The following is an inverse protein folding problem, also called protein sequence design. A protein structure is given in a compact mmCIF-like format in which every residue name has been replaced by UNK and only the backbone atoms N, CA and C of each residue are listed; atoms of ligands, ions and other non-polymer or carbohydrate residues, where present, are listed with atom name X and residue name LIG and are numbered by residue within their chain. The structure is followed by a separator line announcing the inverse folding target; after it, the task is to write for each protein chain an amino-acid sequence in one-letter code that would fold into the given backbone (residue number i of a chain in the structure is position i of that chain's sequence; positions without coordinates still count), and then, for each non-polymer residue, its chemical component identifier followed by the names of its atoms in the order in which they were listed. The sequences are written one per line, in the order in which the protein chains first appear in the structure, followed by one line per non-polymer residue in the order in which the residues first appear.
data_IF_117029632445
#
_entry.id   IF_117029632445
#
_cell.length_a   1.000
_cell.length_b   1.000
_cell.length_c   1.000
_cell.angle_alpha   90.00
_cell.angle_beta   90.00
_cell.angle_gamma   90.00
#
_symmetry.space_group_name_H-M   'P 1'
#
loop_
_entity.id
_entity.type
_entity.pdbx_description
1 polymer ?
#
# COMPACT_ATOMS: atom_id res chain seq x y z
N UNK A 1 34.82 -13.84 30.91
CA UNK A 1 33.90 -14.81 30.22
C UNK A 1 32.31 -14.56 30.29
N UNK A 2 32.08 -14.21 31.63
CA UNK A 2 30.58 -14.21 32.21
C UNK A 2 29.91 -13.11 30.98
N UNK A 3 30.30 -11.97 31.23
CA UNK A 3 30.27 -10.51 30.53
C UNK A 3 29.62 -11.46 29.34
N UNK A 4 30.67 -12.04 28.27
CA UNK A 4 30.67 -11.79 26.91
C UNK A 4 29.56 -13.17 26.88
N UNK A 5 29.38 -14.20 27.76
CA UNK A 5 28.70 -15.15 27.42
C UNK A 5 26.84 -14.21 27.78
N UNK A 6 26.54 -13.35 28.57
CA UNK A 6 25.51 -12.61 28.11
C UNK A 6 24.99 -11.80 27.89
N UNK A 7 26.07 -11.09 27.01
CA UNK A 7 25.89 -10.13 25.71
C UNK A 7 25.46 -10.87 24.39
N UNK A 8 26.05 -12.56 24.54
CA UNK A 8 25.74 -13.10 23.41
C UNK A 8 24.41 -13.46 23.47
N UNK A 9 23.72 -14.08 24.56
CA UNK A 9 22.64 -14.99 24.61
C UNK A 9 22.07 -13.61 24.68
N UNK A 10 22.01 -12.71 25.23
CA UNK A 10 21.13 -11.31 24.47
C UNK A 10 20.94 -11.09 23.17
N UNK A 11 22.23 -11.23 22.77
CA UNK A 11 21.92 -10.60 21.20
C UNK A 11 21.29 -11.96 20.22
N UNK A 12 21.71 -12.95 20.45
CA UNK A 12 20.82 -14.27 19.76
C UNK A 12 19.69 -14.22 20.14
N UNK A 13 19.15 -14.27 21.50
CA UNK A 13 17.82 -13.83 21.90
C UNK A 13 16.82 -12.26 21.16
N UNK A 14 17.59 -11.62 20.79
CA UNK A 14 17.34 -10.23 20.27
C UNK A 14 17.15 -10.45 18.92
N UNK A 15 18.45 -10.85 18.24
CA UNK A 15 17.98 -11.04 16.37
C UNK A 15 16.84 -12.38 16.20
N UNK A 16 16.30 -13.44 17.35
CA UNK A 16 15.59 -14.14 16.95
C UNK A 16 13.71 -13.59 17.40
N UNK A 17 13.84 -12.58 18.41
CA UNK A 17 12.98 -11.86 18.69
C UNK A 17 12.49 -10.58 17.61
N UNK A 18 13.37 -10.43 17.10
CA UNK A 18 13.34 -8.86 16.35
C UNK A 18 12.46 -9.19 14.96
N UNK A 19 12.57 -9.82 14.38
CA UNK A 19 12.10 -10.75 13.12
C UNK A 19 11.18 -10.99 13.66
N UNK A 20 9.78 -11.62 13.97
CA UNK A 20 8.89 -12.16 14.78
C UNK A 20 8.05 -13.09 12.82
N UNK A 21 8.82 -14.27 12.58
CA UNK A 21 8.07 -14.84 11.27
C UNK A 21 6.80 -14.48 11.45
N UNK A 22 6.54 -13.71 10.29
CA UNK A 22 4.67 -13.90 9.74
C UNK A 22 4.37 -15.18 9.47
N UNK A 23 3.12 -15.52 9.57
CA UNK A 23 2.45 -16.32 9.18
C UNK A 23 1.05 -15.97 8.45
N UNK A 24 1.35 -16.51 6.89
CA UNK A 24 -0.10 -16.90 6.43
C UNK A 24 -1.28 -17.10 7.06
N UNK A 25 -2.66 -16.45 6.63
CA UNK A 25 -4.13 -16.71 7.42
C UNK A 25 -4.34 -18.21 6.95
N UNK A 26 -4.96 -18.42 8.49
CA UNK A 26 -5.42 -19.91 8.00
C UNK A 26 -6.22 -20.11 6.76
N UNK A 27 -7.43 -19.01 6.65
CA UNK A 27 -8.10 -18.40 5.43
C UNK A 27 -7.04 -18.74 3.95
N UNK A 28 -5.81 -17.92 3.98
CA UNK A 28 -5.03 -18.08 2.19
C UNK A 28 -5.10 -19.80 2.26
N UNK A 29 -4.76 -20.51 3.32
CA UNK A 29 -4.26 -21.87 2.93
C UNK A 29 -5.41 -22.31 2.71
N UNK A 30 -6.49 -22.33 3.07
CA UNK A 30 -7.46 -23.10 2.58
C UNK A 30 -7.62 -22.90 1.32
N UNK A 31 -7.65 -21.24 0.34
CA UNK A 31 -8.14 -21.14 -0.60
C UNK A 31 -6.72 -21.43 -1.39
N UNK A 32 -5.32 -21.99 -1.57
CA UNK A 32 -4.46 -22.41 -1.89
C UNK A 32 -4.62 -23.81 -1.68
N UNK A 33 -5.22 -24.76 -0.83
CA UNK A 33 -5.42 -26.14 -1.20
C UNK A 33 -6.82 -25.80 -2.24
N UNK A 34 -7.81 -25.70 -1.90
CA UNK A 34 -8.93 -25.62 -2.92
C UNK A 34 -8.38 -25.03 -4.43
N UNK A 35 -7.64 -24.22 -4.75
CA UNK A 35 -7.31 -23.87 -6.15
C UNK A 35 -5.69 -25.29 -6.49
N UNK A 36 -5.59 -25.51 -5.80
CA UNK A 36 -4.69 -27.36 -5.97
C UNK A 36 -5.31 -28.43 -6.53
N UNK A 37 -6.37 -28.33 -5.68
CA UNK A 37 -7.77 -29.19 -6.10
C UNK A 37 -8.26 -28.97 -7.90
N UNK A 38 -8.57 -27.24 -7.78
CA UNK A 38 -9.11 -26.74 -8.71
C UNK A 38 -8.58 -25.88 -9.90
N UNK A 39 -7.64 -26.41 -10.63
CA UNK A 39 -6.71 -26.44 -11.67
C UNK A 39 -7.56 -25.17 -12.53
N UNK A 40 -8.34 -26.01 -13.02
CA UNK A 40 -9.42 -25.28 -14.39
C UNK A 40 -9.84 -24.08 -13.70
N UNK A 41 -9.58 -23.28 -12.65
CA UNK A 41 -10.33 -22.20 -12.46
C UNK A 41 -8.97 -20.83 -13.11
N UNK A 42 -8.04 -21.73 -13.93
CA UNK A 42 -7.03 -20.39 -14.44
C UNK A 42 -7.39 -20.53 -15.66
N UNK A 43 -7.68 -19.72 -16.00
CA UNK A 43 -8.21 -19.15 -17.86
C UNK A 43 -7.72 -19.27 -18.60
N UNK A 44 -6.10 -18.10 -17.90
CA UNK A 44 -5.03 -17.08 -18.83
C UNK A 44 -3.99 -17.68 -18.19
N UNK A 45 -3.59 -19.02 -18.77
CA UNK A 45 -1.74 -20.10 -19.10
C UNK A 45 -0.84 -18.97 -19.75
N UNK A 46 -1.21 -17.67 -20.31
CA UNK A 46 -0.11 -17.02 -21.57
C UNK A 46 0.43 -15.70 -21.10
N UNK A 47 -0.67 -15.00 -20.65
CA UNK A 47 -0.12 -14.00 -19.84
C UNK A 47 0.69 -13.97 -18.55
N UNK A 48 2.06 -13.70 -18.63
CA UNK A 48 2.81 -13.45 -17.33
C UNK A 48 2.18 -12.64 -16.26
N UNK A 49 1.59 -11.74 -16.43
CA UNK A 49 1.11 -10.92 -15.39
C UNK A 49 -0.15 -11.53 -14.57
N UNK A 50 -0.25 -11.37 -13.00
CA UNK A 50 -0.90 -11.50 -12.34
C UNK A 50 -2.37 -10.83 -12.14
N UNK A 51 -3.01 -10.44 -13.40
CA UNK A 51 -4.01 -9.66 -13.40
C UNK A 51 -5.51 -9.69 -12.90
N UNK A 52 -6.20 -8.55 -12.16
CA UNK A 52 -7.33 -8.96 -11.83
C UNK A 52 -7.96 -8.71 -12.21
N UNK A 53 -7.59 -8.58 -13.87
CA UNK A 53 -9.11 -8.20 -15.28
C UNK A 53 -9.40 -9.45 -16.03
N UNK A 54 -11.14 -9.47 -16.20
CA UNK A 54 -11.13 -10.72 -16.78
C UNK A 54 -12.49 -10.02 -18.19
N UNK A 55 -11.99 -9.70 -19.01
CA UNK A 55 -13.01 -9.23 -19.71
C UNK A 55 -13.49 -7.57 -19.50
N UNK A 56 -12.69 -6.92 -19.21
CA UNK A 56 -13.12 -5.95 -18.46
C UNK A 56 -13.85 -5.55 -16.83
N UNK A 57 -13.93 -6.73 -16.48
CA UNK A 57 -14.70 -6.90 -15.26
C UNK A 57 -13.39 -7.38 -14.06
N UNK A 58 -13.35 -7.01 -12.79
CA UNK A 58 -12.69 -7.26 -11.55
C UNK A 58 -13.01 -9.16 -11.19
N UNK A 59 -11.94 -9.35 -10.63
CA UNK A 59 -12.12 -10.54 -10.24
C UNK A 59 -10.91 -10.93 -9.25
N UNK A 60 -11.36 -10.52 -8.02
CA UNK A 60 -10.20 -10.51 -6.26
C UNK A 60 -8.99 -11.50 -6.39
N UNK A 61 -9.98 -12.79 -6.83
CA UNK A 61 -9.14 -14.10 -6.61
C UNK A 61 -8.73 -14.43 -7.68
N UNK A 62 -8.91 -14.12 -8.76
CA UNK A 62 -7.81 -14.81 -10.27
C UNK A 62 -6.49 -14.77 -10.32
N UNK A 63 -5.80 -13.18 -9.80
CA UNK A 63 -4.51 -13.53 -9.57
C UNK A 63 -3.74 -14.87 -8.81
N UNK A 64 -4.34 -14.79 -7.71
CA UNK A 64 -4.22 -15.67 -6.66
C UNK A 64 -4.47 -17.68 -7.48
N UNK A 65 -5.31 -17.95 -7.90
CA UNK A 65 -5.74 -18.65 -9.08
C UNK A 65 -4.23 -19.11 -9.69
N UNK A 66 -3.88 -18.03 -10.38
CA UNK A 66 -2.71 -18.27 -11.45
C UNK A 66 -1.98 -18.81 -10.71
N UNK A 67 -1.36 -17.65 -9.93
CA UNK A 67 -0.08 -17.91 -8.91
C UNK A 67 0.10 -18.74 -8.87
N UNK A 68 -0.78 -19.31 -7.64
CA UNK A 68 -0.69 -21.02 -7.17
C UNK A 68 -0.40 -21.97 -7.92
N UNK A 69 -1.52 -21.86 -8.80
CA UNK A 69 -1.21 -23.20 -10.06
C UNK A 69 0.08 -22.76 -10.93
N UNK A 70 0.26 -21.82 -10.97
CA UNK A 70 1.85 -21.44 -11.92
C UNK A 70 2.98 -20.74 -11.41
N UNK A 71 2.35 -21.62 -9.88
CA UNK A 71 3.98 -20.79 -8.75
C UNK A 71 5.45 -21.13 -9.25
N UNK A 72 5.57 -22.29 -9.79
CA UNK A 72 7.07 -22.68 -10.09
C UNK A 72 7.76 -22.10 -11.45
N UNK A 73 6.65 -21.98 -12.58
CA UNK A 73 6.78 -21.05 -14.15
C UNK A 73 7.03 -19.64 -13.42
N UNK A 74 6.15 -18.90 -13.23
CA UNK A 74 5.96 -17.46 -12.53
C UNK A 74 7.26 -17.06 -12.17
N UNK A 75 7.93 -17.99 -10.55
CA UNK A 75 9.11 -17.95 -10.16
C UNK A 75 10.51 -18.23 -11.08
N UNK A 76 10.26 -19.43 -12.08
CA UNK A 76 11.07 -19.51 -13.38
C UNK A 76 11.33 -17.90 -13.99
N UNK A 77 10.19 -17.78 -14.33
CA UNK A 77 10.17 -16.52 -15.34
C UNK A 77 10.84 -14.93 -14.76
N UNK A 78 9.90 -14.77 -13.61
CA UNK A 78 10.34 -13.57 -12.52
C UNK A 78 11.46 -13.47 -11.89
N UNK A 79 11.90 -14.65 -10.87
CA UNK A 79 12.55 -14.62 -9.48
C UNK A 79 11.61 -14.94 -8.60
N UNK A 80 12.07 -15.77 -7.26
CA UNK A 80 10.87 -15.70 -6.47
C UNK A 80 10.60 -14.20 -5.45
N UNK A 81 11.31 -12.95 -5.59
CA UNK A 81 11.13 -11.81 -4.72
C UNK A 81 10.10 -11.42 -5.63
N UNK A 82 9.96 -11.39 -7.54
CA UNK A 82 8.93 -10.31 -8.03
C UNK A 82 7.62 -11.64 -7.76
N UNK A 83 7.68 -13.04 -8.24
CA UNK A 83 6.63 -13.38 -7.70
C UNK A 83 5.83 -13.11 -5.75
N UNK A 84 6.71 -13.58 -5.40
CA UNK A 84 5.94 -12.76 -4.19
C UNK A 84 5.47 -11.39 -3.86
N UNK A 85 5.96 -10.64 -4.06
CA UNK A 85 5.78 -9.06 -4.30
C UNK A 85 4.15 -9.21 -5.02
N UNK A 86 4.01 -9.94 -5.75
CA UNK A 86 2.65 -9.49 -7.19
C UNK A 86 1.88 -10.30 -6.02
N UNK A 87 1.77 -11.54 -5.53
CA UNK A 87 1.13 -12.62 -4.49
C UNK A 87 0.81 -11.42 -3.31
N UNK A 88 1.65 -10.60 -2.61
CA UNK A 88 1.33 -9.39 -1.89
C UNK A 88 0.59 -8.63 -2.22
N UNK A 89 0.98 -8.44 -3.57
CA UNK A 89 -0.31 -7.32 -3.97
C UNK A 89 -1.25 -7.83 -3.90
N UNK A 90 -1.92 -8.98 -5.01
CA UNK A 90 -2.79 -9.43 -5.38
C UNK A 90 -3.95 -9.76 -3.71
N UNK A 91 -2.84 -10.31 -2.53
CA UNK A 91 -3.62 -10.47 -1.11
C UNK A 91 -4.18 -9.41 -0.89
N UNK A 92 -3.15 -8.38 -0.56
CA UNK A 92 -3.46 -6.90 -0.07
C UNK A 92 -4.72 -6.03 -0.78
N UNK A 93 -4.98 -6.58 -2.26
CA UNK A 93 -6.05 -6.37 -2.66
C UNK A 93 -7.68 -7.04 -2.91
N UNK A 94 -7.53 -8.70 -2.12
CA UNK A 94 -8.47 -9.36 -1.55
C UNK A 94 -8.65 -9.19 0.06
N UNK A 95 -7.71 -8.38 0.23
CA UNK A 95 -8.12 -7.81 2.13
C UNK A 95 -7.63 -8.92 2.94
N UNK A 96 -6.73 -9.45 2.32
CA UNK A 96 -5.72 -10.10 3.49
C UNK A 96 -4.21 -9.82 3.61
N UNK A 97 -4.16 -8.07 4.42
CA UNK A 97 -2.76 -7.68 4.83
C UNK A 97 -2.15 -8.48 5.09
N UNK A 98 -2.28 -9.23 6.62
CA UNK A 98 -1.33 -10.31 7.06
C UNK A 98 -0.71 -11.37 6.12
N UNK A 99 -1.28 -12.29 5.30
CA UNK A 99 -0.42 -12.57 4.57
C UNK A 99 0.40 -11.85 3.78
N UNK A 100 -0.02 -10.76 3.00
CA UNK A 100 0.59 -9.59 1.88
C UNK A 100 1.65 -9.55 3.01
N UNK A 101 1.85 -9.03 3.86
CA UNK A 101 3.12 -9.20 4.74
C UNK A 101 3.77 -10.09 4.69
N UNK A 102 3.44 -11.35 5.05
CA UNK A 102 3.65 -12.67 5.23
C UNK A 102 4.49 -13.12 3.99
N UNK A 103 4.24 -12.72 2.47
CA UNK A 103 4.94 -13.02 1.15
C UNK A 103 5.78 -11.61 1.32
N UNK A 104 5.85 -10.24 1.74
CA UNK A 104 6.68 -9.69 1.32
C UNK A 104 7.99 -9.69 2.45
N UNK A 105 7.80 -10.53 3.15
CA UNK A 105 8.48 -11.38 4.31
C UNK A 105 9.24 -12.56 3.58
N UNK A 106 8.99 -13.08 2.62
CA UNK A 106 9.52 -14.57 1.88
C UNK A 106 10.01 -13.97 0.58
N UNK A 107 9.62 -12.59 0.33
CA UNK A 107 10.83 -11.93 -0.52
C UNK A 107 12.16 -11.55 -0.38
N UNK A 108 12.47 -11.24 1.24
CA UNK A 108 13.19 -11.05 1.88
C UNK A 108 14.47 -11.94 1.54
N UNK A 109 15.78 -11.61 1.67
CA UNK A 109 16.95 -12.72 1.84
C UNK A 109 17.46 -12.49 3.11
N UNK A 110 18.24 -13.62 3.11
CA UNK A 110 18.84 -13.46 4.51
C UNK A 110 20.07 -12.69 5.01
N UNK A 111 20.31 -11.43 5.80
CA UNK A 111 21.25 -11.03 6.06
C UNK A 111 22.70 -11.41 6.75
N UNK A 112 23.62 -11.26 6.37
CA UNK A 112 24.68 -11.59 6.98
C UNK A 112 25.03 -11.07 8.47
N UNK A 113 25.25 -11.47 9.66
CA UNK A 113 25.88 -11.11 10.58
C UNK A 113 26.36 -9.82 10.97
N UNK A 114 27.12 -9.32 10.19
CA UNK A 114 27.65 -7.90 9.92
C UNK A 114 27.16 -7.03 10.02
N UNK A 115 25.65 -7.15 9.32
CA UNK A 115 24.71 -6.30 9.19
C UNK A 115 24.19 -5.99 10.15
N UNK A 116 23.47 -6.73 10.63
CA UNK A 116 22.97 -7.06 11.75
C UNK A 116 23.46 -6.20 12.86
N UNK A 117 24.86 -6.34 13.21
CA UNK A 117 25.07 -5.56 14.52
C UNK A 117 25.52 -4.07 13.87
N UNK A 118 25.80 -3.82 12.66
CA UNK A 118 25.81 -2.88 12.04
C UNK A 118 24.54 -1.70 12.58
N UNK A 119 23.42 -2.13 12.04
CA UNK A 119 21.50 -2.00 12.11
C UNK A 119 21.41 -1.62 13.75
N UNK A 120 21.74 -2.28 14.56
CA UNK A 120 21.62 -2.48 16.03
C UNK A 120 22.49 -1.17 16.48
N UNK A 121 24.00 -1.08 16.18
CA UNK A 121 24.81 -0.04 16.13
C UNK A 121 23.98 1.36 16.42
N UNK A 122 23.56 1.29 14.82
CA UNK A 122 23.17 2.40 14.16
C UNK A 122 21.43 3.12 15.16
N UNK A 123 20.53 2.13 15.23
CA UNK A 123 19.62 2.40 15.85
C UNK A 123 20.01 2.57 17.66
N UNK A 124 20.66 1.73 18.09
CA UNK A 124 21.14 2.25 19.12
C UNK A 124 21.25 3.76 20.28
N UNK A 125 22.23 4.34 19.03
CA UNK A 125 22.64 5.65 18.73
C UNK A 125 21.38 6.90 18.17
N UNK A 126 20.51 6.61 17.91
CA UNK A 126 19.33 7.28 17.94
C UNK A 126 18.72 7.34 19.01
N UNK A 127 19.33 7.99 20.16
CA UNK A 127 18.65 8.30 21.64
C UNK A 127 18.19 9.44 21.39
N UNK A 128 17.15 10.08 22.11
CA UNK A 128 16.99 11.49 22.24
C UNK A 128 15.97 12.12 21.04
N UNK A 129 15.25 11.27 20.52
CA UNK A 129 14.63 11.58 19.47
C UNK A 129 13.54 12.07 20.24
N UNK A 130 12.55 13.20 19.54
CA UNK A 130 11.03 13.77 19.64
C UNK A 130 10.32 12.67 18.34
N UNK A 131 9.30 11.73 18.85
CA UNK A 131 8.46 11.18 18.30
C UNK A 131 7.23 12.03 18.16
N UNK A 132 6.87 13.10 16.94
CA UNK A 132 5.84 13.96 16.70
C UNK A 132 5.05 12.96 16.02
N UNK A 133 3.38 13.43 16.34
CA UNK A 133 2.63 12.89 15.37
C UNK A 133 2.31 13.32 13.78
N UNK A 134 2.64 12.30 12.85
CA UNK A 134 2.69 12.73 11.54
C UNK A 134 2.13 13.71 10.93
N UNK A 135 0.82 13.27 11.30
CA UNK A 135 -0.55 14.43 10.00
C UNK A 135 -0.05 15.58 10.64
N UNK A 136 -0.03 16.30 11.78
CA UNK A 136 0.02 17.35 11.99
C UNK A 136 2.06 18.31 11.40
N UNK A 137 2.44 17.47 11.69
CA UNK A 137 4.07 18.03 11.41
C UNK A 137 3.69 18.24 9.98
N UNK A 138 3.32 16.71 9.26
CA UNK A 138 3.08 17.05 7.87
C UNK A 138 2.59 18.32 7.18
N UNK A 139 1.58 18.68 7.65
CA UNK A 139 0.52 19.68 7.39
C UNK A 139 1.34 20.84 7.44
N UNK A 140 2.16 21.26 9.04
CA UNK A 140 2.88 22.49 8.90
C UNK A 140 3.69 22.26 7.69
N UNK A 141 4.35 21.65 7.43
CA UNK A 141 5.54 21.37 6.39
C UNK A 141 4.88 21.57 4.89
N UNK A 142 3.94 21.02 4.36
CA UNK A 142 3.05 21.06 3.03
C UNK A 142 2.75 22.69 2.80
N UNK A 143 2.23 23.54 3.93
CA UNK A 143 1.55 24.83 4.07
C UNK A 143 2.96 25.87 2.70
N UNK A 144 4.21 25.38 3.07
CA UNK A 144 5.02 26.40 2.28
C UNK A 144 5.44 25.87 1.00
N UNK A 145 4.58 25.06 0.73
CA UNK A 145 4.64 24.17 -0.33
C UNK A 145 3.94 24.36 -1.51
N UNK A 146 3.98 24.11 -3.29
CA UNK A 146 3.53 23.56 -4.06
C UNK A 146 2.73 22.78 -4.77
N UNK A 147 3.59 21.67 -4.55
CA UNK A 147 4.31 20.06 -4.32
C UNK A 147 4.52 19.41 -3.61
N UNK A 148 3.44 18.09 -2.65
CA UNK A 148 3.78 17.29 -1.72
C UNK A 148 3.86 15.81 -2.62
N UNK A 149 4.93 14.99 -2.57
CA UNK A 149 5.08 13.97 -3.31
C UNK A 149 4.98 13.03 -2.21
N UNK A 150 4.49 11.62 -1.99
CA UNK A 150 4.47 10.96 -0.86
C UNK A 150 4.30 9.78 -1.26
N UNK A 151 5.05 8.69 -1.27
CA UNK A 151 5.52 7.33 -1.90
C UNK A 151 4.30 6.35 -1.21
N UNK A 152 4.24 5.19 -1.74
CA UNK A 152 3.84 3.77 -1.37
C UNK A 152 4.08 2.66 -1.91
N UNK A 153 4.52 1.71 -1.06
CA UNK A 153 4.17 0.52 -1.88
C UNK A 153 3.15 0.04 -2.40
N UNK A 154 3.04 -0.57 -3.37
CA UNK A 154 1.55 -0.99 -4.05
C UNK A 154 1.08 -2.03 -3.59
N UNK A 155 1.39 -2.81 -2.65
CA UNK A 155 1.15 -3.97 -1.60
C UNK A 155 1.03 -3.57 -0.34
N UNK A 156 1.01 -2.37 0.39
CA UNK A 156 0.36 -1.30 1.46
C UNK A 156 -0.65 -0.63 1.44
N UNK A 157 -1.38 -0.97 1.71
CA UNK A 157 -2.94 -0.19 1.49
C UNK A 157 -2.87 0.85 2.65
N UNK A 158 -2.35 0.80 4.10
CA UNK A 158 -1.77 1.25 4.97
C UNK A 158 -1.47 2.45 4.59
N UNK A 159 -0.59 2.50 3.41
CA UNK A 159 -0.10 3.79 2.99
C UNK A 159 -1.10 5.12 2.22
N UNK A 160 -1.97 4.19 1.48
CA UNK A 160 -3.32 4.71 1.07
C UNK A 160 -4.00 5.47 2.37
N UNK A 161 -4.32 4.63 3.11
CA UNK A 161 -5.26 5.09 4.77
C UNK A 161 -4.45 6.18 5.17
N UNK A 162 -2.87 6.10 5.47
CA UNK A 162 -2.46 7.47 5.86
C UNK A 162 -2.41 8.55 4.85
N UNK A 163 -2.32 8.80 3.54
CA UNK A 163 -2.72 9.54 2.42
C UNK A 163 -4.30 9.94 2.47
N UNK A 164 -5.56 9.34 2.96
CA UNK A 164 -6.84 9.39 3.05
C UNK A 164 -7.13 10.69 4.46
N UNK A 165 -5.85 10.36 5.50
CA UNK A 165 -6.04 11.19 6.44
C UNK A 165 -5.60 12.39 6.45
N UNK A 166 -4.65 12.59 5.49
CA UNK A 166 -4.34 13.57 4.78
C UNK A 166 -4.64 15.08 4.06
N UNK A 167 -5.71 14.41 3.37
CA UNK A 167 -6.01 15.10 2.19
C UNK A 167 -7.53 16.03 2.90
N UNK A 168 -7.79 15.95 3.76
CA UNK A 168 -8.99 17.10 4.34
C UNK A 168 -7.93 18.38 4.63
N UNK A 169 -6.29 18.21 5.70
CA UNK A 169 -5.54 19.56 5.99
C UNK A 169 -5.14 19.63 4.47
N UNK A 170 -4.71 18.96 3.98
CA UNK A 170 -3.80 19.42 2.19
C UNK A 170 -4.68 20.27 1.79
N UNK A 171 -6.33 19.71 1.58
CA UNK A 171 -7.45 20.84 0.92
C UNK A 171 -7.85 22.44 1.58
N UNK A 172 -7.67 22.18 2.70
CA UNK A 172 -7.88 23.40 3.75
C UNK A 172 -6.47 24.19 3.44
N UNK A 173 -5.44 24.08 3.12
CA UNK A 173 -3.95 24.49 2.28
C UNK A 173 -4.04 24.78 0.92
N UNK A 174 -5.05 24.70 0.16
CA UNK A 174 -5.52 25.01 -0.96
C UNK A 174 -4.51 23.98 -1.81
N UNK A 175 -4.03 22.34 -1.85
CA UNK A 175 -4.54 21.34 -2.48
C UNK A 175 -5.56 21.25 -3.30
N UNK A 176 -5.84 20.94 -4.55
CA UNK A 176 -6.92 21.00 -5.38
C UNK A 176 -6.75 19.85 -6.54
N UNK A 177 -5.60 19.42 -6.64
CA UNK A 177 -4.83 18.26 -7.56
C UNK A 177 -4.76 17.16 -6.75
N UNK A 178 -5.19 16.31 -6.76
CA UNK A 178 -4.56 14.43 -6.68
C UNK A 178 -4.04 13.97 -7.92
N UNK A 179 -2.69 13.88 -7.90
CA UNK A 179 -1.70 13.20 -9.02
C UNK A 179 -1.40 11.69 -8.30
N UNK A 180 -1.60 11.01 -9.62
CA UNK A 180 -1.09 9.50 -8.85
C UNK A 180 -1.06 8.72 -10.07
N UNK A 181 -0.27 7.87 -9.67
CA UNK A 181 0.75 7.09 -11.02
C UNK A 181 -0.18 6.08 -11.52
N UNK A 182 -0.76 5.43 -11.02
CA UNK A 182 -1.79 4.82 -11.21
C UNK A 182 -2.88 5.16 -11.95
N UNK A 183 -3.15 6.43 -11.91
CA UNK A 183 -4.62 6.74 -13.34
C UNK A 183 -4.16 6.63 -14.41
N UNK A 184 -4.97 5.99 -15.14
CA UNK A 184 -5.64 5.68 -16.32
C UNK A 184 -4.76 6.95 -17.57
N UNK A 185 -4.03 6.57 -18.18
CA UNK A 185 -3.63 7.60 -18.67
C UNK A 185 -4.56 8.04 -20.27
N UNK A 186 -5.06 6.54 -20.28
CA UNK A 186 -5.67 6.76 -21.66
C UNK A 186 -6.75 7.46 -21.92
N UNK A 187 -7.24 7.79 -23.01
CA UNK A 187 -8.62 8.65 -23.16
C UNK A 187 -9.75 8.13 -22.53
N UNK A 188 -10.03 6.91 -22.34
CA UNK A 188 -11.13 6.53 -21.83
C UNK A 188 -11.04 6.07 -20.08
N UNK A 189 -9.85 6.88 -19.62
CA UNK A 189 -9.96 7.14 -18.00
C UNK A 189 -11.50 7.67 -17.43
N UNK A 190 -10.95 6.94 -16.77
CA UNK A 190 -12.48 7.54 -15.21
C UNK A 190 -12.17 8.24 -14.44
N UNK A 191 -12.13 9.60 -14.61
CA UNK A 191 -11.66 10.25 -13.69
C UNK A 191 -12.53 11.47 -13.08
N UNK A 192 -14.00 11.80 -12.97
CA UNK A 192 -14.83 12.30 -12.59
C UNK A 192 -15.61 11.02 -11.43
N UNK A 193 -15.26 9.48 -11.44
CA UNK A 193 -16.15 8.60 -10.78
C UNK A 193 -15.27 7.69 -10.89
N UNK A 194 -15.08 6.55 -9.79
CA UNK A 194 -14.47 5.65 -9.33
C UNK A 194 -14.53 4.36 -10.08
N UNK A 195 -14.59 4.08 -11.30
CA UNK A 195 -14.42 2.28 -11.97
C UNK A 195 -12.92 1.88 -11.83
N UNK A 196 -12.92 0.57 -12.71
CA UNK A 196 -12.14 -0.24 -12.96
C UNK A 196 -11.23 0.51 -14.22
N UNK A 197 -11.77 1.91 -14.62
CA UNK A 197 -11.38 2.45 -15.71
C UNK A 197 -10.42 3.64 -15.69
N UNK A 198 -10.52 3.74 -14.04
CA UNK A 198 -9.84 5.00 -13.78
C UNK A 198 -8.33 5.21 -12.96
N UNK A 199 -7.75 3.47 -12.85
CA UNK A 199 -6.53 3.52 -13.01
C UNK A 199 -6.38 1.47 -11.97
N UNK A 200 -5.50 1.20 -12.22
CA UNK A 200 -5.31 -0.17 -12.21
C UNK A 200 -4.96 -0.68 -10.11
N UNK A 201 -3.81 0.06 -9.59
CA UNK A 201 -4.31 0.03 -7.67
C UNK A 201 -5.41 0.76 -7.65
N UNK A 202 -5.99 1.84 -8.11
CA UNK A 202 -7.55 1.88 -7.84
C UNK A 202 -8.31 0.90 -7.41
N UNK A 203 -8.63 -0.38 -7.86
CA UNK A 203 -9.25 -1.26 -7.88
C UNK A 203 -8.64 -1.73 -6.56
N UNK A 204 -7.82 -1.68 -5.71
CA UNK A 204 -7.47 -1.94 -3.91
C UNK A 204 -8.58 -1.00 -3.80
N UNK A 205 -9.41 -1.82 -2.53
CA UNK A 205 -10.41 -0.93 -2.39
C UNK A 205 -10.13 0.06 -1.09
N UNK A 206 -8.64 0.02 -0.46
CA UNK A 206 -7.91 1.42 0.65
C UNK A 206 -7.88 2.75 -0.41
N UNK A 207 -7.54 2.20 -1.98
CA UNK A 207 -7.47 3.34 -2.79
C UNK A 207 -8.24 3.90 -3.43
N UNK A 208 -8.97 2.79 -3.57
CA UNK A 208 -10.87 3.68 -3.92
C UNK A 208 -11.31 4.39 -3.00
N UNK A 209 -11.05 3.90 -1.81
CA UNK A 209 -11.76 5.13 -1.04
C UNK A 209 -10.90 6.23 -0.95
N UNK A 210 -9.66 6.23 -1.34
CA UNK A 210 -8.79 7.56 -1.72
C UNK A 210 -8.86 8.47 -2.85
N UNK A 211 -9.78 8.13 -3.61
CA UNK A 211 -10.24 8.14 -5.10
C UNK A 211 -11.46 8.80 -4.74
N UNK A 212 -12.46 7.98 -3.98
CA UNK A 212 -13.76 8.31 -3.64
C UNK A 212 -13.69 9.99 -2.66
N UNK A 213 -12.63 9.69 -1.52
CA UNK A 213 -12.85 10.69 -0.63
C UNK A 213 -12.25 12.03 -1.64
N UNK A 214 -11.30 11.83 -2.51
CA UNK A 214 -10.56 13.55 -3.31
C UNK A 214 -11.43 13.88 -3.79
N UNK A 215 -12.46 13.05 -4.77
CA UNK A 215 -13.51 13.35 -5.56
C UNK A 215 -14.51 13.77 -4.82
N UNK A 216 -15.16 13.55 -3.93
CA UNK A 216 -16.24 14.05 -2.87
C UNK A 216 -15.32 15.48 -2.31
N UNK A 217 -14.35 15.26 -1.79
CA UNK A 217 -13.99 16.89 -1.19
C UNK A 217 -13.62 17.73 -2.80
N UNK A 218 -13.94 17.77 -3.70
CA UNK A 218 -13.45 18.65 -5.08
C UNK A 218 -11.98 18.18 -5.56
N UNK A 219 -11.13 17.52 -5.51
CA UNK A 219 -9.82 17.32 -5.74
C UNK A 219 -10.23 16.99 -7.71
N UNK A 220 -9.14 17.27 -7.97
CA UNK A 220 -8.95 17.05 -9.68
C UNK A 220 -8.21 16.23 -9.49
N UNK A 221 -8.48 15.07 -10.19
CA UNK A 221 -7.78 13.60 -10.58
C UNK A 221 -6.94 13.88 -11.57
N UNK A 222 -5.63 13.70 -11.53
CA UNK A 222 -4.40 14.24 -12.37
C UNK A 222 -3.74 13.11 -12.93
N UNK A 223 -4.12 12.30 -14.12
CA UNK A 223 -2.63 10.82 -14.63
C UNK A 223 -1.85 11.53 -14.54
N UNK A 224 -0.60 11.23 -14.53
CA UNK A 224 1.08 11.81 -14.65
C UNK A 224 1.47 10.49 -15.41
N UNK A 225 1.21 9.10 -15.49
CA UNK A 225 1.85 8.33 -16.49
C UNK A 225 1.69 8.37 -17.57
N UNK A 226 2.65 8.23 -18.65
CA UNK A 226 3.00 7.91 -20.01
C UNK A 226 1.89 6.69 -20.20
N UNK A 227 1.46 6.83 -21.73
CA UNK A 227 0.96 6.40 -22.08
C UNK A 227 1.73 5.06 -22.59
N UNK A 228 2.94 4.84 -23.09
CA UNK A 228 4.16 4.03 -23.39
C UNK A 228 5.04 3.67 -22.45
N UNK A 229 4.27 3.91 -20.85
CA UNK A 229 5.02 3.14 -19.58
C UNK A 229 6.04 2.36 -20.00
N UNK A 230 4.92 0.79 -20.24
CA UNK A 230 4.83 -0.10 -20.74
C UNK A 230 6.50 -0.62 -21.68
N UNK A 231 6.87 -0.20 -22.14
CA UNK A 231 8.34 0.12 -23.49
C UNK A 231 9.14 1.30 -23.15
N UNK A 232 9.09 1.77 -22.26
CA UNK A 232 10.35 2.93 -21.28
C UNK A 232 11.03 2.02 -20.66
N UNK A 233 12.56 2.36 -20.40
CA UNK A 233 13.07 1.92 -19.62
C UNK A 233 12.72 2.62 -17.83
N UNK A 234 13.45 2.42 -17.19
CA UNK A 234 12.57 3.12 -15.42
C UNK A 234 13.01 4.82 -15.60
N UNK A 235 14.01 4.88 -15.94
CA UNK A 235 14.63 6.69 -16.24
C UNK A 235 13.88 7.24 -17.39
N UNK A 236 13.52 6.87 -18.18
CA UNK A 236 12.85 7.15 -19.56
C UNK A 236 11.37 7.38 -18.66
N UNK A 237 10.95 6.70 -18.09
CA UNK A 237 9.50 6.33 -17.76
C UNK A 237 9.28 7.56 -16.56
N UNK A 238 10.36 7.75 -15.60
CA UNK A 238 10.43 8.80 -14.32
C UNK A 238 10.44 10.28 -15.08
N UNK A 239 11.00 10.36 -16.16
CA UNK A 239 11.51 11.76 -16.50
C UNK A 239 10.31 12.13 -17.93
N UNK A 240 9.47 11.21 -18.13
CA UNK A 240 8.18 11.36 -18.56
C UNK A 240 7.50 11.84 -17.63
N UNK A 241 6.90 10.78 -16.78
CA UNK A 241 6.06 11.10 -15.43
C UNK A 241 6.56 12.59 -14.58
N UNK A 242 7.90 13.30 -14.65
CA UNK A 242 8.13 14.80 -14.01
C UNK A 242 7.91 15.14 -15.73
N UNK A 243 8.05 15.04 -16.95
CA UNK A 243 7.98 16.30 -18.06
C UNK A 243 6.21 16.83 -17.41
N UNK A 244 5.36 15.49 -17.57
CA UNK A 244 4.10 16.19 -17.49
C UNK A 244 3.17 16.78 -16.28
N UNK A 245 4.01 16.52 -15.12
CA UNK A 245 3.97 17.29 -14.05
C UNK A 245 4.30 18.47 -13.96
N UNK A 246 5.80 18.32 -14.61
CA UNK A 246 6.66 19.77 -14.90
C UNK A 246 5.28 20.95 -15.79
N UNK A 247 5.08 20.22 -16.79
CA UNK A 247 3.98 20.87 -17.72
C UNK A 247 2.74 21.46 -17.26
N UNK A 248 2.19 20.74 -16.42
CA UNK A 248 0.77 20.84 -15.78
C UNK A 248 1.17 22.29 -14.58
N UNK A 249 2.18 22.04 -13.92
CA UNK A 249 2.84 23.52 -13.04
C UNK A 249 3.00 24.93 -14.02
N UNK A 250 3.71 24.47 -14.72
CA UNK A 250 3.94 25.78 -15.67
C UNK A 250 2.51 26.70 -16.39
N UNK A 251 1.79 25.50 -16.41
CA UNK A 251 0.71 25.73 -17.04
C UNK A 251 -0.74 26.71 -15.70
N UNK A 252 -0.28 26.23 -14.72
CA UNK A 252 -1.06 25.75 -13.36
C UNK A 252 0.11 26.79 -12.38
N UNK A 253 1.02 27.83 -12.19
CA UNK A 253 2.12 28.73 -11.49
C UNK A 253 0.97 28.67 -9.95
N UNK A 254 -0.34 28.43 -9.51
CA UNK A 254 -0.72 29.07 -8.58
C UNK A 254 -1.23 27.59 -7.96
N UNK A 255 -1.20 26.95 -8.43
CA UNK A 255 -2.10 25.57 -7.83
C UNK A 255 -1.05 24.59 -7.24
N UNK A 256 -2.24 24.14 -6.31
CA UNK A 256 -0.88 22.94 -5.49
C UNK A 256 -1.45 21.90 -5.66
N UNK A 257 -1.02 20.62 -5.66
CA UNK A 257 -0.29 19.35 -6.20
C UNK A 257 -0.34 18.35 -5.20
N UNK A 258 -0.59 17.20 -5.05
CA UNK A 258 -0.25 16.28 -4.08
C UNK A 258 0.02 15.22 -5.20
N UNK A 259 1.15 14.59 -4.87
CA UNK A 259 1.42 13.54 -5.92
C UNK A 259 1.71 11.98 -5.23
N UNK A 260 0.62 11.13 -5.11
CA UNK A 260 0.88 9.72 -5.15
C UNK A 260 1.95 9.06 -5.91
N UNK A 261 3.11 8.41 -5.51
CA UNK A 261 4.29 7.68 -6.35
C UNK A 261 4.82 6.16 -5.70
N UNK A 262 4.75 5.18 -6.28
CA UNK A 262 5.64 3.94 -5.71
C UNK A 262 6.76 4.12 -5.69
N UNK A 263 6.90 4.27 -4.72
CA UNK A 263 8.99 3.26 -3.99
C UNK A 263 9.43 4.54 -4.39
N UNK A 264 10.60 4.87 -4.87
CA UNK A 264 11.83 5.98 -5.05
C UNK A 264 11.59 6.94 -5.77
N UNK A 265 10.31 6.72 -6.81
CA UNK A 265 9.57 8.01 -7.52
C UNK A 265 9.92 8.77 -6.76
N UNK A 266 9.57 9.37 -5.69
CA UNK A 266 9.73 10.44 -4.74
C UNK A 266 11.36 10.75 -4.23
N UNK A 267 12.15 9.93 -4.41
CA UNK A 267 13.68 10.38 -3.74
C UNK A 267 14.13 11.47 -4.68
N UNK A 268 14.87 12.79 -3.71
CA UNK A 268 15.34 13.81 -4.40
C UNK A 268 16.93 13.49 -4.69
N UNK A 269 17.17 12.28 -4.53
CA UNK A 269 18.96 11.99 -5.22
C UNK A 269 18.78 10.65 -5.94
N UNK A 270 19.55 10.73 -7.29
CA UNK A 270 19.66 9.53 -7.95
C UNK A 270 21.08 8.68 -7.48
N UNK A 271 20.85 7.74 -6.87
CA UNK A 271 21.70 6.76 -6.61
C UNK A 271 23.13 6.62 -7.59
N UNK A 272 23.01 6.89 -8.75
CA UNK A 272 23.82 6.69 -9.87
C UNK A 272 23.05 7.04 -11.00
N UNK A 273 23.32 6.76 -12.64
CA UNK A 273 22.89 8.06 -13.22
C UNK A 273 21.99 6.72 -14.53
N UNK A 274 21.54 5.33 -13.38
CA UNK A 274 21.27 4.17 -14.81
C UNK A 274 19.80 4.56 -13.67
N UNK A 275 19.45 4.84 -12.36
CA UNK A 275 18.33 5.04 -11.92
C UNK A 275 18.46 6.88 -11.11
N UNK A 276 17.28 7.48 -12.01
CA UNK A 276 17.16 8.90 -11.68
C UNK A 276 15.81 8.88 -11.65
N UNK A 277 15.06 9.16 -10.37
CA UNK A 277 14.34 9.21 -10.09
C UNK A 277 13.09 10.67 -10.29
N UNK A 278 12.08 10.38 -10.35
CA UNK A 278 10.84 11.47 -10.81
C UNK A 278 11.19 12.66 -10.10
N UNK A 279 11.49 12.76 -8.89
CA UNK A 279 11.62 13.93 -8.24
C UNK A 279 12.44 14.70 -8.47
N UNK A 280 13.91 14.04 -9.07
CA UNK A 280 14.80 14.87 -9.11
C UNK A 280 14.96 15.48 -10.63
N UNK A 281 14.30 14.81 -11.84
CA UNK A 281 13.71 15.24 -13.00
C UNK A 281 12.50 16.46 -12.55
N UNK A 282 11.57 16.20 -11.97
CA UNK A 282 10.60 17.40 -11.52
C UNK A 282 11.02 18.70 -10.63
N UNK A 283 12.45 18.53 -10.34
CA UNK A 283 12.92 19.48 -9.68
C UNK A 283 13.63 20.48 -10.62
N UNK A 284 14.11 19.82 -11.60
CA UNK A 284 15.35 20.43 -12.19
C UNK A 284 14.67 20.82 -13.53
N UNK A 285 13.61 20.12 -13.54
CA UNK A 285 12.12 21.03 -14.64
C UNK A 285 11.91 22.00 -14.84
N UNK A 286 10.78 21.65 -13.32
CA UNK A 286 10.28 23.27 -12.99
C UNK A 286 11.12 23.99 -12.42
N UNK A 287 12.02 23.97 -11.61
CA UNK A 287 12.62 24.70 -10.22
C UNK A 287 11.59 24.91 -9.43
N UNK A 288 10.90 23.77 -8.72
CA UNK A 288 10.45 23.81 -7.43
C UNK A 288 10.72 22.82 -6.99
N UNK A 289 11.01 23.12 -5.40
CA UNK A 289 11.68 21.91 -4.39
C UNK A 289 10.45 21.65 -3.94
N UNK A 290 9.85 20.00 -4.38
CA UNK A 290 8.58 19.25 -3.46
C UNK A 290 9.04 19.52 -2.22
N UNK A 291 8.21 19.06 -1.34
CA UNK A 291 7.91 18.46 0.09
C UNK A 291 8.11 16.44 -0.20
N UNK A 292 9.15 15.82 -0.18
CA UNK A 292 9.29 14.58 -0.37
C UNK A 292 9.16 13.97 0.82
N UNK A 293 8.24 13.20 1.00
CA UNK A 293 7.78 11.97 2.43
C UNK A 293 7.64 11.00 1.93
N UNK A 294 9.06 9.75 2.65
CA UNK A 294 9.07 8.74 2.57
C UNK A 294 7.79 8.26 3.96
N UNK A 295 7.41 7.19 3.32
CA UNK A 295 6.58 5.80 4.07
C UNK A 295 6.70 4.54 3.84
N UNK A 296 7.64 4.03 3.29
CA UNK A 296 8.07 2.58 2.14
C UNK A 296 9.30 2.06 2.82
N UNK A 297 9.77 3.00 3.96
CA UNK A 297 11.35 2.45 4.28
C UNK A 297 11.09 2.18 6.01
N UNK A 298 10.26 2.82 6.95
CA UNK A 298 9.89 2.16 8.16
C UNK A 298 8.64 2.33 8.41
N UNK A 299 8.33 0.82 7.44
CA UNK A 299 7.01 0.66 7.89
C UNK A 299 7.24 -0.88 7.63
N UNK A 300 6.46 -2.12 8.18
CA UNK A 300 6.20 -3.19 8.42
C UNK A 300 6.73 -3.82 7.05
N UNK A 301 7.50 -4.83 6.91
CA UNK A 301 8.27 -5.51 5.51
C UNK A 301 9.05 -4.31 4.74
N UNK A 302 9.44 -3.26 4.84
CA UNK A 302 9.95 -2.57 5.00
C UNK A 302 10.42 -2.53 2.98
N UNK A 303 10.94 -1.61 2.70
CA UNK A 303 11.17 -1.71 0.88
C UNK A 303 12.65 -2.47 0.92
N UNK A 304 13.84 -2.72 1.82
CA UNK A 304 14.71 -3.66 1.86
C UNK A 304 14.72 -4.25 2.93
N UNK A 305 15.70 -5.65 3.03
CA UNK A 305 15.73 -6.23 4.22
C UNK A 305 16.99 -5.77 5.36
N UNK A 306 17.75 -4.66 4.88
CA UNK A 306 18.15 -3.46 5.64
C UNK A 306 17.52 -2.66 6.17
N UNK A 307 16.39 -1.80 5.97
CA UNK A 307 15.37 -1.08 5.75
C UNK A 307 14.24 -1.87 6.94
N UNK A 308 13.93 -3.16 6.83
CA UNK A 308 13.25 -4.40 7.61
C UNK A 308 14.09 -4.62 8.98
N UNK A 309 14.90 -4.80 8.95
CA UNK A 309 15.78 -5.18 10.28
C UNK A 309 15.83 -3.74 11.54
N UNK A 310 16.36 -2.27 10.17
CA UNK A 310 16.19 -1.23 11.27
C UNK A 310 14.95 -0.36 11.74
N UNK A 311 13.98 -0.48 10.84
CA UNK A 311 12.45 -0.67 11.45
C UNK A 311 12.13 -1.29 12.50
N UNK A 312 12.47 -2.85 12.49
CA UNK A 312 11.97 -3.72 13.87
C UNK A 312 12.82 -3.07 14.56
N UNK A 313 14.28 -2.77 14.65
CA UNK A 313 14.73 -2.37 15.93
C UNK A 313 14.51 -1.12 16.57
N UNK A 314 14.12 -0.09 15.71
CA UNK A 314 13.82 1.20 15.46
C UNK A 314 12.30 1.50 16.59
N UNK A 315 11.05 0.64 16.30
CA UNK A 315 9.86 0.56 16.05
C UNK A 315 10.34 -0.15 17.74
N UNK A 316 10.80 -1.01 18.15
CA UNK A 316 11.18 -1.82 19.53
C UNK A 316 11.96 -0.77 20.57
N UNK A 317 13.18 -0.19 20.48
CA UNK A 317 13.94 1.18 20.69
C UNK A 317 12.52 2.01 20.98
N UNK A 318 11.84 2.64 20.36
CA UNK A 318 11.29 3.69 20.54
C UNK A 318 9.65 3.35 20.97
N UNK A 319 9.23 2.36 21.50
CA UNK A 319 7.74 2.10 21.46
C UNK A 319 6.97 2.49 20.75
N UNK A 320 7.04 2.69 19.55
CA UNK A 320 6.08 3.09 18.52
C UNK A 320 5.04 2.80 18.48
N UNK A 321 3.48 3.45 18.76
CA UNK A 321 2.17 2.92 19.04
C UNK A 321 1.17 4.00 17.95
N UNK A 322 1.91 4.82 17.18
CA UNK A 322 1.35 5.83 16.51
C UNK A 322 1.71 5.79 14.89
N UNK A 323 1.61 6.51 14.28
CA UNK A 323 2.31 6.98 13.13
C UNK A 323 3.05 8.76 13.51
N UNK A 324 4.74 8.43 13.43
CA UNK A 324 5.18 9.59 14.08
C UNK A 324 6.28 9.89 12.89
N UNK A 325 6.74 11.33 13.25
CA UNK A 325 8.10 11.63 12.61
C UNK A 325 9.27 12.18 13.68
N UNK A 326 10.17 11.05 13.06
CA UNK A 326 10.80 11.34 14.25
C UNK A 326 11.87 12.81 14.22
N UNK A 327 12.23 13.78 15.46
CA UNK A 327 13.21 14.97 14.88
C UNK A 327 13.99 15.08 15.93
N UNK A 328 15.18 15.42 15.86
CA UNK A 328 16.10 15.79 16.31
C UNK A 328 16.65 17.19 16.32
N UNK A 329 15.96 18.20 17.93
CA UNK A 329 16.38 19.65 17.50
C UNK A 329 15.38 20.28 16.40
N UNK A 330 14.15 19.50 16.28
CA UNK A 330 12.89 20.08 15.44
C UNK A 330 13.23 19.81 14.06
N UNK A 331 13.98 19.50 13.89
CA UNK A 331 14.51 19.13 12.33
C UNK A 331 14.18 17.39 12.28
N UNK A 332 13.51 16.57 11.03
CA UNK A 332 13.30 15.40 10.62
C UNK A 332 14.31 14.13 10.34
N UNK A 333 14.72 13.69 11.07
CA UNK A 333 16.11 12.86 11.26
C UNK A 333 15.91 11.83 9.87
N UNK A 334 17.22 12.09 9.32
CA UNK A 334 17.15 11.24 8.08
C UNK A 334 17.98 9.91 8.82
N UNK A 335 17.01 8.78 8.20
CA UNK A 335 17.18 7.07 8.91
C UNK A 335 17.80 6.44 8.84
N UNK A 336 17.56 6.22 7.25
CA UNK A 336 18.38 5.17 6.07
C UNK A 336 19.48 5.90 5.58
N UNK A 337 18.64 6.53 4.35
CA UNK A 337 19.86 7.88 3.67
C UNK A 337 19.11 9.27 3.49
N UNK A 338 20.37 9.53 3.84
CA UNK A 338 20.87 11.16 4.22
C UNK A 338 19.89 11.85 2.87
N UNK A 339 19.28 12.47 3.04
CA UNK A 339 19.09 13.57 1.62
C UNK A 339 18.55 13.15 0.94
N UNK A 340 17.24 11.77 0.40
CA UNK A 340 17.02 10.98 -0.15
C UNK A 340 15.55 12.10 -0.12
N UNK A 341 15.29 12.03 1.11
CA UNK A 341 14.09 12.47 1.31
C UNK A 341 13.46 13.73 2.03
N UNK A 342 12.44 14.83 2.42
CA UNK A 342 12.88 15.64 3.37
C UNK A 342 12.36 15.15 4.64
N UNK A 343 11.59 13.67 4.84
CA UNK A 343 11.44 13.18 6.09
C UNK A 343 10.82 11.93 6.14
N UNK A 344 10.99 11.18 7.02
CA UNK A 344 10.29 9.40 7.31
C UNK A 344 9.40 9.33 8.04
N UNK A 345 7.85 9.10 7.23
CA UNK A 345 6.87 8.40 8.09
C UNK A 345 7.19 7.24 8.78
N UNK A 346 7.29 7.01 10.18
CA UNK A 346 7.70 5.56 10.97
C UNK A 346 5.91 5.19 11.46
N UNK A 347 5.56 4.29 10.65
CA UNK A 347 4.06 3.63 10.87
C UNK A 347 4.47 2.18 12.08
N UNK A 348 3.45 2.81 12.89
CA UNK A 348 3.48 1.46 13.79
C UNK A 348 3.10 0.17 13.51
N UNK A 349 3.73 -1.12 14.08
CA UNK A 349 3.68 -2.69 14.21
C UNK A 349 1.82 -2.98 13.87
N UNK A 350 1.37 -3.37 12.68
CA UNK A 350 0.20 -3.11 12.97
C UNK A 350 -0.77 -4.30 13.38
N UNK A 351 -1.46 -3.50 14.85
CA UNK A 351 -2.54 -4.33 15.52
C UNK A 351 -3.71 -4.89 15.23
N UNK A 352 -3.83 -6.08 15.08
CA UNK A 352 -5.48 -6.60 14.65
C UNK A 352 -6.42 -6.70 15.24
N UNK A 353 -7.74 -6.62 15.07
CA UNK A 353 -8.85 -6.70 15.59
C UNK A 353 -9.80 -7.55 14.81
N UNK A 354 -10.49 -8.82 15.20
CA UNK A 354 -10.98 -9.35 14.90
C UNK A 354 -10.58 -9.85 13.36
N UNK A 355 -9.40 -10.59 12.94
CA UNK A 355 -8.93 -10.85 12.01
C UNK A 355 -8.73 -9.51 10.86
N UNK A 356 -8.24 -8.48 11.43
CA UNK A 356 -8.61 -7.14 10.46
C UNK A 356 -7.43 -5.95 11.03
N UNK A 357 -6.74 -5.55 10.04
CA UNK A 357 -5.99 -4.67 10.50
C UNK A 357 -6.71 -3.12 10.96
N UNK A 358 -6.36 -2.68 12.89
CA UNK A 358 -6.97 -1.80 13.10
C UNK A 358 -7.03 -0.30 12.29
N UNK A 359 -6.33 -0.35 11.55
CA UNK A 359 -5.97 1.47 10.98
C UNK A 359 -6.79 1.17 9.57
N UNK A 360 -7.83 -0.18 9.62
CA UNK A 360 -8.79 0.32 8.62
C UNK A 360 -9.97 1.62 8.65
N UNK A 361 -10.06 1.26 10.08
CA UNK A 361 -10.91 2.37 10.72
C UNK A 361 -10.58 3.88 10.11
N UNK A 362 -9.44 3.83 9.43
CA UNK A 362 -9.37 5.26 9.17
C UNK A 362 -8.77 6.53 10.42
N UNK A 363 -8.58 6.39 11.31
CA UNK A 363 -8.58 7.19 12.35
C UNK A 363 -10.11 7.33 13.03
N UNK A 364 -11.00 6.53 13.38
CA UNK A 364 -12.35 6.10 13.74
C UNK A 364 -13.36 6.74 12.63
N UNK A 365 -12.93 6.93 11.58
CA UNK A 365 -14.07 7.85 10.53
C UNK A 365 -15.06 6.55 9.95
N UNK A 366 -14.47 5.29 9.83
CA UNK A 366 -14.90 3.93 9.53
C UNK A 366 -15.31 2.91 10.56
N UNK A 367 -16.68 2.58 10.46
CA UNK A 367 -17.17 1.80 11.83
C UNK A 367 -16.39 -0.15 11.09
N UNK A 368 -16.45 -0.58 12.41
CA UNK A 368 -15.88 -2.40 12.20
C UNK A 368 -17.40 -2.65 12.12
N UNK A 369 -18.08 -3.86 10.99
CA UNK A 369 -19.42 -4.01 10.81
C UNK A 369 -18.93 -5.93 10.82
N UNK A 370 -19.83 -6.27 11.41
CA UNK A 370 -19.76 -7.79 11.38
C UNK A 370 -20.67 -8.61 10.65
N UNK A 371 -20.26 -9.48 9.73
CA UNK A 371 -20.98 -10.62 8.76
C UNK A 371 -20.69 -11.75 9.30
N UNK A 372 -21.95 -12.21 9.56
CA UNK A 372 -22.41 -13.57 9.92
C UNK A 372 -21.98 -14.57 8.43
N UNK A 373 -21.53 -15.83 8.72
CA UNK A 373 -21.39 -16.21 7.10
C UNK A 373 -22.55 -17.53 6.92
N UNK A 374 -23.46 -16.41 6.68
CA UNK A 374 -24.81 -16.82 5.56
C UNK A 374 -25.24 -17.76 4.92
N UNK A 375 -23.89 -18.28 4.38
CA UNK A 375 -24.17 -19.71 3.26
C UNK A 375 -23.12 -20.53 3.82
N UNK A 376 -23.37 -22.15 3.59
CA UNK A 376 -22.16 -23.25 3.66
C UNK A 376 -21.21 -22.82 3.06
N UNK A 377 -20.84 -22.75 1.82
CA UNK A 377 -19.66 -22.43 0.73
C UNK A 377 -19.32 -21.08 0.81
N UNK A 378 -19.90 -19.98 1.42
CA UNK A 378 -19.00 -18.76 1.83
C UNK A 378 -17.66 -18.42 2.17
N UNK A 379 -17.17 -17.89 1.63
CA UNK A 379 -15.42 -17.54 1.48
C UNK A 379 -15.11 -16.08 1.58
N UNK A 380 -16.28 -15.52 0.61
CA UNK A 380 -15.39 -13.94 0.34
C UNK A 380 -16.76 -13.38 0.77
N UNK A 381 -16.14 -11.87 1.08
CA UNK A 381 -17.51 -11.17 1.93
C UNK A 381 -17.11 -9.60 1.02
N UNK A 382 -17.76 -9.35 0.32
CA UNK A 382 -17.73 -7.19 -0.30
C UNK A 382 -18.43 -6.62 -0.02
N UNK A 383 -18.72 -5.23 0.52
CA UNK A 383 -19.53 -4.54 0.22
C UNK A 383 -19.40 -3.18 -1.12
N UNK A 384 -19.98 -3.03 -1.46
CA UNK A 384 -20.25 -2.03 -2.49
C UNK A 384 -21.34 -1.12 -2.22
N UNK A 385 -20.75 0.58 -2.40
CA UNK A 385 -21.84 1.51 -1.64
C UNK A 385 -22.92 1.28 -2.80
N UNK A 386 -24.31 1.34 -2.13
CA UNK A 386 -25.25 1.14 -2.53
C UNK A 386 -25.89 1.86 -3.78
N UNK A 387 -25.31 3.02 -4.26
CA UNK A 387 -25.84 3.96 -5.38
C UNK A 387 -24.98 3.33 -6.46
N UNK A 388 -23.60 2.88 -6.33
CA UNK A 388 -22.70 2.36 -7.14
C UNK A 388 -23.11 0.55 -7.65
N UNK A 389 -23.75 0.19 -6.86
CA UNK A 389 -24.04 -1.32 -6.71
C UNK A 389 -25.44 -1.53 -8.13
N UNK A 390 -25.02 -1.79 -9.22
CA UNK A 390 -25.98 -2.78 -10.09
C UNK A 390 -25.70 -4.17 -10.44
N UNK A 391 -26.38 -5.17 -10.55
CA UNK A 391 -26.11 -6.57 -11.45
C UNK A 391 -25.34 -6.21 -12.31
N UNK A 392 -26.19 -5.69 -14.04
CA UNK A 392 -25.20 -5.78 -14.92
C UNK A 392 -23.86 -4.89 -14.45
N UNK A 393 -23.36 -4.21 -13.49
CA UNK A 393 -22.04 -3.47 -13.27
C UNK A 393 -20.98 -4.21 -12.22
N UNK A 394 -21.71 -5.77 -12.47
CA UNK A 394 -20.91 -6.37 -11.43
C UNK A 394 -19.03 -6.35 -11.78
N UNK A 395 -18.43 -6.06 -11.20
CA UNK A 395 -16.73 -5.77 -11.45
C UNK A 395 -16.61 -5.18 -12.23
N UNK A 396 -17.37 -3.56 -12.45
CA UNK A 396 -16.97 -2.59 -12.67
C UNK A 396 -16.47 -1.80 -11.45
N UNK A 397 -17.20 -1.59 -10.83
CA UNK A 397 -16.98 -1.35 -9.27
C UNK A 397 -16.26 -1.68 -8.16
N UNK A 398 -15.51 -0.76 -7.36
CA UNK A 398 -14.74 -1.12 -6.52
C UNK A 398 -15.30 -1.47 -4.98
N UNK A 399 -14.79 -2.31 -4.23
CA UNK A 399 -15.78 -2.55 -2.80
C UNK A 399 -15.13 -1.45 -2.02
N UNK A 400 -15.63 -0.94 -1.22
CA UNK A 400 -15.69 0.06 0.13
C UNK A 400 -14.76 -0.71 0.91
N UNK A 401 -15.25 -2.31 0.92
CA UNK A 401 -14.46 -2.98 1.55
C UNK A 401 -14.41 -4.78 1.49
N UNK A 402 -13.71 -5.34 1.44
CA UNK A 402 -13.89 -7.02 0.90
C UNK A 402 -12.72 -7.63 1.96
N UNK A 403 -13.08 -8.74 2.46
CA UNK A 403 -12.39 -9.84 3.13
C UNK A 403 -12.48 -11.48 2.73
N UNK A 404 -11.49 -12.37 2.55
CA UNK A 404 -12.09 -13.94 2.55
C UNK A 404 -11.31 -14.24 3.99
N UNK A 405 -10.70 -13.05 4.98
CA UNK A 405 -10.17 -13.57 6.51
C UNK A 405 -11.39 -13.56 7.29
N UNK A 406 -11.68 -14.60 7.93
CA UNK A 406 -13.05 -14.39 9.34
C UNK A 406 -12.04 -14.37 10.33
N UNK A 407 -12.86 -13.82 11.46
CA UNK A 407 -12.13 -14.13 12.86
C UNK A 407 -12.59 -15.42 13.59
N UNK A 408 -12.28 -15.77 14.21
CA UNK A 408 -11.97 -17.13 15.39
C UNK A 408 -13.31 -17.29 15.65
N UNK A 409 -14.35 -16.27 15.70
CA UNK A 409 -15.46 -16.74 16.40
C UNK A 409 -16.57 -16.71 14.42
N UNK A 410 -15.65 -17.00 13.63
CA UNK A 410 -16.65 -17.57 11.96
C UNK A 410 -17.11 -16.17 11.45
N UNK A 411 -17.29 -14.92 12.03
CA UNK A 411 -17.54 -13.83 11.48
C UNK A 411 -16.87 -13.20 10.52
N UNK A 412 -17.16 -12.48 9.33
CA UNK A 412 -16.25 -11.48 8.58
C UNK A 412 -16.47 -10.21 8.94
N UNK A 413 -15.29 -9.67 9.04
CA UNK A 413 -15.45 -8.23 9.47
C UNK A 413 -14.79 -7.18 8.37
N UNK A 414 -15.87 -6.04 8.18
CA UNK A 414 -16.17 -5.25 7.26
C UNK A 414 -15.59 -3.33 7.97
N UNK A 415 -14.60 -2.98 7.66
CA UNK A 415 -14.49 -1.35 8.25
C UNK A 415 -15.23 -0.70 6.83
N UNK A 416 -16.57 0.32 7.29
CA UNK A 416 -17.50 0.93 6.24
C UNK A 416 -17.52 2.64 7.01
N UNK A 417 -17.69 3.34 6.12
CA UNK A 417 -18.07 4.56 6.48
C UNK A 417 -20.01 4.83 7.08
N UNK A 418 -20.32 5.37 7.88
CA UNK A 418 -21.73 5.64 7.91
C UNK A 418 -22.15 5.42 6.29
N UNK A 419 -22.89 5.10 6.22
CA UNK A 419 -23.95 5.08 4.88
C UNK A 419 -25.09 3.76 4.25
N UNK A 420 -25.19 3.65 3.35
CA UNK A 420 -25.98 2.33 2.66
C UNK A 420 -25.30 1.59 1.37
N UNK A 421 -25.19 0.22 2.06
CA UNK A 421 -24.28 -0.67 0.98
C UNK A 421 -24.68 -1.71 0.49
N UNK A 422 -24.26 -2.61 -0.29
CA UNK A 422 -25.13 -3.85 -1.32
C UNK A 422 -23.37 -5.05 -0.58
N UNK A 423 -23.95 -6.10 0.60
CA UNK A 423 -23.56 -7.10 0.91
C UNK A 423 -23.43 -8.03 -0.57
N UNK A 424 -22.49 -8.31 -0.52
CA UNK A 424 -22.43 -9.29 -1.47
C UNK A 424 -21.50 -10.84 -1.47
N UNK A 425 -21.88 -12.23 -1.23
CA UNK A 425 -21.61 -13.16 -0.80
C UNK A 425 -20.85 -13.48 -1.66
N UNK A 426 -20.02 -14.32 -1.57
CA UNK A 426 -18.83 -15.43 -3.05
C UNK A 426 -18.18 -16.66 -1.81
N UNK A 427 -18.19 -17.56 -2.92
CA UNK A 427 -17.69 -18.95 -2.34
C UNK A 427 -15.94 -18.68 -3.05
N UNK A 428 -15.29 -19.77 -2.62
CA UNK A 428 -13.66 -19.91 -3.37
C UNK A 428 -13.52 -20.14 -4.66
N UNK A 429 -14.90 -20.55 -5.25
CA UNK A 429 -14.93 -20.34 -7.15
C UNK A 429 -15.12 -18.77 -7.62
N UNK A 430 -15.37 -18.10 -6.86
CA UNK A 430 -15.58 -16.55 -7.15
C UNK A 430 -17.12 -16.45 -7.28
N UNK A 431 -17.78 -17.44 -7.32
CA UNK A 431 -19.38 -17.55 -7.75
C UNK A 431 -20.56 -17.00 -6.68
N UNK A 432 -21.05 -15.72 -6.99
CA UNK A 432 -22.68 -15.53 -6.09
C UNK A 432 -23.26 -16.50 -5.45
N UNK A 433 -23.24 -16.50 -3.97
CA UNK A 433 -23.83 -17.22 -3.03
C UNK A 433 -25.12 -15.99 -2.85
N UNK A 434 -24.87 -14.72 -2.89
CA UNK A 434 -26.33 -14.23 -2.69
C UNK A 434 -25.90 -12.86 -2.36
N UNK A 435 -26.95 -11.84 -2.05
CA UNK A 435 -26.25 -10.26 -1.56
C UNK A 435 -27.51 -9.79 -0.47
N UNK A 436 -27.07 -9.14 0.52
CA UNK A 436 -27.71 -8.52 1.49
C UNK A 436 -27.71 -7.13 1.28
N UNK A 437 -29.03 -6.19 1.42
CA UNK A 437 -28.64 -4.45 1.95
C UNK A 437 -28.65 -4.24 3.30
N UNK A 438 -27.85 -3.31 3.87
CA UNK A 438 -27.01 -3.27 5.16
C UNK A 438 -27.08 -1.63 4.57
N UNK A 439 -27.49 -0.93 6.23
CA UNK A 439 -26.89 0.68 6.65
C UNK A 439 -26.35 0.75 7.68
N UNK A 440 -25.22 1.35 7.74
CA UNK A 440 -24.41 1.84 8.79
C UNK A 440 -24.37 3.15 9.24
N UNK A 441 -25.20 3.22 10.42
CA UNK A 441 -25.38 3.95 11.31
C UNK A 441 -23.86 5.49 11.37
#
# INVERSE_FOLDING_TARGET
MKKIILSIILFVFVTGNLLAQRKATASLLELEHFIQQNKQLVTDTTNPFLSMLEKGRIQYFKPLYKAFVLKNELIDTHGLPAYNEDVAQALAFAGDYQSALYYQEQASEPLPDSYINTVTKKVEALNNLQMVPAIPFILKQAGNRSIVLINESHSKPQHRAFAIVLLEGLYQQGFRYLAMETLNPYKNASLKQLTVQTGYYTSEPVCGELVRKALQMGFTLLPYEDENANRLSNNQRDSMQAVHLAQFMKKHPSEKIVVLAGYEHTAQLAWDRESIPMAVYLRYLSGIKPLSIDQTEMTEGSNSDYGRLYYAAFVHQHNIKQTVIPLRNNIPVQLLDSGVYDMYVVHPPTKYQDGRPAWYNFNNTRKEIPVSPAYKTLFFVQAFYKNEWGEKEEGIYIPADQTFVNAENGFYYLYLYPGKYQIVYRDKAYAILGTKEITVQ
#
